data_IF_116735742900
#
_entry.id   IF_116735742900
#
_cell.length_a   1.000
_cell.length_b   1.000
_cell.length_c   1.000
_cell.angle_alpha   90.00
_cell.angle_beta   90.00
_cell.angle_gamma   90.00
#
_symmetry.space_group_name_H-M   'P 1'
#
loop_
_entity.id
_entity.type
_entity.pdbx_description
1 polymer ?
#
# COMPACT_ATOMS: atom_id res chain seq x y z
N UNK A 1 14.74 -19.56 -5.04
CA UNK A 1 14.30 -18.18 -4.93
C UNK A 1 12.70 -18.17 -5.44
N UNK A 2 11.61 -18.13 -4.46
CA UNK A 2 10.55 -17.04 -5.26
C UNK A 2 10.69 -15.76 -5.38
N UNK A 3 11.23 -15.33 -6.87
CA UNK A 3 11.06 -13.43 -6.76
C UNK A 3 9.76 -13.61 -7.21
N UNK A 4 9.03 -13.00 -5.90
CA UNK A 4 7.07 -13.39 -6.00
C UNK A 4 7.09 -11.94 -5.10
N UNK A 5 6.39 -11.05 -5.72
CA UNK A 5 5.41 -10.06 -5.56
C UNK A 5 6.32 -8.89 -4.24
N UNK A 6 6.62 -7.89 -4.39
CA UNK A 6 7.28 -6.75 -3.68
C UNK A 6 5.94 -6.78 -2.47
N UNK A 7 7.14 -7.06 -1.38
CA UNK A 7 5.97 -7.33 0.00
C UNK A 7 5.82 -5.80 0.08
N UNK A 8 4.87 -6.00 1.46
CA UNK A 8 3.79 -4.19 1.80
C UNK A 8 4.95 -3.74 2.19
N UNK A 9 5.93 -4.40 2.71
CA UNK A 9 7.19 -3.07 3.29
C UNK A 9 7.99 -2.54 2.25
N UNK A 10 8.56 -3.49 1.49
CA UNK A 10 9.13 -3.08 0.49
C UNK A 10 8.83 -1.83 -0.19
N UNK A 11 7.21 -2.20 -0.69
CA UNK A 11 5.60 -1.38 -1.46
C UNK A 11 6.11 0.17 -0.61
N UNK A 12 6.09 0.20 0.23
CA UNK A 12 5.88 1.15 1.60
C UNK A 12 7.36 2.06 1.37
N UNK A 13 8.32 1.06 1.46
CA UNK A 13 9.49 2.14 1.61
C UNK A 13 9.88 2.27 -0.02
N UNK A 14 9.70 1.96 -0.66
CA UNK A 14 10.08 2.86 -2.33
C UNK A 14 8.95 4.00 -2.34
N UNK A 15 7.58 3.86 -2.02
CA UNK A 15 6.47 4.84 -1.95
C UNK A 15 7.12 5.89 -0.94
N UNK A 16 7.79 5.35 0.03
CA UNK A 16 8.79 6.51 1.08
C UNK A 16 9.62 7.53 0.48
N UNK A 17 10.51 6.90 -0.33
CA UNK A 17 11.23 7.53 -1.31
C UNK A 17 10.72 8.53 -2.34
N UNK A 18 9.86 8.23 -3.23
CA UNK A 18 9.32 8.69 -4.19
C UNK A 18 8.95 10.09 -3.19
N UNK A 19 8.31 9.37 -2.13
CA UNK A 19 7.31 11.14 -1.66
C UNK A 19 8.96 12.10 -1.06
N UNK A 20 9.55 11.77 -0.62
CA UNK A 20 10.55 12.04 0.09
C UNK A 20 11.33 13.04 -1.11
N UNK A 21 11.75 12.51 -2.08
CA UNK A 21 12.21 12.95 -3.39
C UNK A 21 11.17 14.01 -4.31
N UNK A 22 10.11 13.92 -4.31
CA UNK A 22 9.32 15.06 -4.45
C UNK A 22 9.08 16.14 -3.92
N UNK A 23 9.66 15.97 -2.63
CA UNK A 23 8.84 17.07 -1.38
C UNK A 23 10.39 17.94 -1.23
N UNK A 24 11.71 17.32 -1.78
CA UNK A 24 12.58 18.14 -1.73
C UNK A 24 12.83 19.18 -3.04
N UNK A 25 11.97 18.78 -4.20
CA UNK A 25 11.52 19.59 -5.27
C UNK A 25 12.71 20.02 -6.49
N UNK A 26 13.78 19.11 -5.70
CA UNK A 26 14.91 19.32 -7.04
C UNK A 26 14.73 18.49 -8.12
N UNK A 27 13.68 17.86 -8.47
CA UNK A 27 13.86 17.27 -9.68
C UNK A 27 13.47 17.76 -11.00
N UNK A 28 13.84 17.79 -12.49
CA UNK A 28 12.73 18.02 -13.31
C UNK A 28 11.71 17.67 -13.35
N UNK A 29 10.51 18.52 -13.80
CA UNK A 29 9.47 18.18 -13.95
C UNK A 29 8.90 17.17 -14.70
N UNK A 30 9.88 16.70 -15.84
CA UNK A 30 9.38 15.54 -16.41
C UNK A 30 9.57 14.10 -15.26
N UNK A 31 11.20 14.29 -14.64
CA UNK A 31 11.49 13.12 -13.95
C UNK A 31 10.02 13.12 -12.60
N UNK A 32 9.71 14.27 -11.96
CA UNK A 32 8.90 14.33 -11.35
C UNK A 32 7.25 14.09 -11.15
N UNK A 33 7.24 14.02 -12.64
CA UNK A 33 5.84 13.34 -12.97
C UNK A 33 5.79 12.23 -13.06
N UNK A 34 7.31 11.06 -13.76
CA UNK A 34 7.53 9.70 -13.11
C UNK A 34 7.34 9.66 -12.56
N UNK A 35 7.84 9.87 -11.16
CA UNK A 35 7.92 9.50 -9.94
C UNK A 35 6.38 9.56 -9.52
N UNK A 36 5.79 10.72 -9.60
CA UNK A 36 4.56 10.82 -9.03
C UNK A 36 3.47 9.56 -9.24
N UNK A 37 3.67 9.43 -11.17
CA UNK A 37 2.78 8.05 -11.63
C UNK A 37 3.53 6.75 -11.04
N UNK A 38 4.44 6.65 -10.60
CA UNK A 38 5.20 5.42 -9.77
C UNK A 38 4.72 5.87 -8.60
N UNK A 39 4.79 6.41 -7.79
CA UNK A 39 4.11 6.51 -6.58
C UNK A 39 2.68 6.20 -6.36
N UNK A 40 1.89 6.79 -7.38
CA UNK A 40 0.55 6.24 -7.16
C UNK A 40 0.37 5.01 -7.37
N UNK A 41 0.74 4.30 -8.04
CA UNK A 41 0.59 2.91 -8.34
C UNK A 41 0.87 1.75 -7.21
N UNK A 42 2.09 2.56 -6.69
CA UNK A 42 2.29 1.68 -5.11
C UNK A 42 1.61 1.62 -4.13
N UNK A 43 1.13 3.16 -4.24
CA UNK A 43 0.00 3.31 -2.96
C UNK A 43 -1.26 2.68 -3.26
N UNK A 44 -1.56 2.40 -4.55
CA UNK A 44 -3.02 1.64 -4.76
C UNK A 44 -2.46 0.23 -4.18
N UNK A 45 -1.13 -0.62 -5.17
CA UNK A 45 -0.71 -1.49 -4.33
C UNK A 45 -0.43 -1.82 -3.15
N UNK A 46 -0.04 -0.93 -1.99
CA UNK A 46 0.23 -0.97 -0.72
C UNK A 46 -1.90 -1.09 -0.20
N UNK A 47 -2.30 -0.57 -0.82
CA UNK A 47 -3.83 -0.24 0.34
C UNK A 47 -4.45 -1.54 -0.67
N UNK A 48 -4.30 -2.05 -1.60
CA UNK A 48 -4.95 -2.97 -2.27
C UNK A 48 -4.20 -4.46 -1.14
N UNK A 49 -3.18 -4.67 -0.95
CA UNK A 49 -2.36 -5.67 -0.01
C UNK A 49 -2.88 -5.63 1.69
N UNK A 50 -3.38 -4.23 2.45
CA UNK A 50 -3.98 -4.00 3.30
C UNK A 50 -5.76 -4.34 3.22
N UNK A 51 -6.35 -4.90 2.69
CA UNK A 51 -7.63 -4.65 2.00
C UNK A 51 -7.87 -6.48 1.76
N UNK A 52 -6.76 -7.13 1.48
CA UNK A 52 -6.46 -8.59 1.46
C UNK A 52 -6.44 -8.68 2.37
N UNK A 53 -5.58 -8.42 3.52
CA UNK A 53 -5.39 -9.11 4.29
C UNK A 53 -6.63 -8.47 5.35
N UNK A 54 -7.18 -7.31 5.30
CA UNK A 54 -7.99 -7.44 5.78
C UNK A 54 -9.49 -8.33 5.95
N UNK A 55 -9.88 -8.48 3.97
CA UNK A 55 -10.29 -9.47 4.25
C UNK A 55 -10.18 -11.19 4.83
N UNK A 56 -8.61 -11.32 4.76
CA UNK A 56 -8.57 -12.44 5.25
C UNK A 56 -8.77 -12.65 7.06
N UNK A 57 -8.78 -11.57 7.59
CA UNK A 57 -8.83 -11.50 9.02
C UNK A 57 -10.50 -11.66 9.42
N UNK A 58 -11.37 -10.69 8.56
CA UNK A 58 -12.87 -10.90 8.73
C UNK A 58 -13.64 -12.08 8.51
N UNK A 59 -12.42 -12.87 7.63
CA UNK A 59 -12.88 -14.47 7.07
C UNK A 59 -12.87 -15.37 8.27
N UNK A 60 -11.40 -14.94 8.92
CA UNK A 60 -11.33 -16.08 10.06
C UNK A 60 -11.72 -15.70 11.47
N UNK A 61 -12.36 -14.41 11.76
CA UNK A 61 -13.09 -14.08 12.82
C UNK A 61 -14.55 -14.64 12.53
N UNK A 62 -15.10 -14.39 11.23
CA UNK A 62 -15.88 -14.95 10.86
C UNK A 62 -16.84 -16.91 11.10
N UNK A 63 -15.28 -17.15 11.04
CA UNK A 63 -15.29 -19.06 11.25
C UNK A 63 -15.06 -19.66 12.57
N UNK A 64 -14.85 -18.27 13.67
CA UNK A 64 -14.33 -18.74 15.09
C UNK A 64 -15.67 -18.23 15.63
N UNK A 65 -16.67 -17.88 15.35
CA UNK A 65 -18.19 -17.91 15.88
C UNK A 65 -18.88 -16.47 16.73
N UNK A 66 -17.26 -15.73 16.83
CA UNK A 66 -17.42 -14.30 17.08
C UNK A 66 -17.88 -12.96 15.90
N UNK A 67 -18.72 -12.83 15.97
CA UNK A 67 -19.21 -11.60 15.01
C UNK A 67 -19.27 -10.73 16.13
N UNK A 68 -18.03 -9.96 15.79
CA UNK A 68 -17.84 -8.47 15.99
C UNK A 68 -17.96 -8.06 15.00
N UNK A 69 -18.76 -6.68 14.89
CA UNK A 69 -18.62 -5.94 13.60
C UNK A 69 -17.60 -5.02 13.70
N UNK A 70 -16.77 -5.13 12.98
CA UNK A 70 -16.07 -3.98 13.22
C UNK A 70 -16.31 -2.72 12.34
N UNK A 71 -16.74 -2.18 13.32
CA UNK A 71 -17.63 -0.78 13.08
C UNK A 71 -15.94 0.03 12.44
N UNK A 72 -15.86 0.65 11.42
CA UNK A 72 -15.64 1.53 10.36
C UNK A 72 -16.67 2.56 10.61
N UNK A 73 -16.59 2.88 11.70
CA UNK A 73 -17.01 4.41 11.63
C UNK A 73 -16.47 5.38 10.93
N UNK A 74 -17.28 5.63 10.33
CA UNK A 74 -17.07 6.66 8.94
C UNK A 74 -15.62 7.40 9.23
#
# INVERSE_FOLDING_TARGET
>A
MRMSKQSFEEALKELEAIVSALEDGELPLEEAVKKYETGRQLAEHCQKLLEDAEKVLTKVMVTNGEEAPFDSEE
#
